data_IF_943188160801
#
_entry.id   IF_943188160801
#
_cell.length_a   1.000
_cell.length_b   1.000
_cell.length_c   1.000
_cell.angle_alpha   90.00
_cell.angle_beta   90.00
_cell.angle_gamma   90.00
#
_symmetry.space_group_name_H-M   'P 1'
#
loop_
_entity.id
_entity.type
_entity.pdbx_description
1 polymer ?
#
# COMPACT_ATOMS: atom_id res chain seq x y z
N UNK A 1 -7.79 -19.40 1.45
CA UNK A 1 -6.89 -18.68 0.61
C UNK A 1 -7.04 -17.13 0.79
N UNK A 2 -6.45 -16.23 1.17
CA UNK A 2 -6.59 -14.65 1.38
C UNK A 2 -5.81 -14.43 -0.17
N UNK A 3 -6.70 -14.35 -0.82
CA UNK A 3 -5.90 -13.83 -2.39
C UNK A 3 -6.00 -11.89 -2.08
N UNK A 4 -4.80 -11.64 -2.27
CA UNK A 4 -4.13 -10.32 -2.63
C UNK A 4 -4.69 -9.66 -3.45
N UNK A 5 -4.71 -9.97 -4.68
CA UNK A 5 -5.24 -9.34 -6.00
C UNK A 5 -6.98 -9.55 -6.05
N UNK A 6 -8.12 -9.49 -6.25
CA UNK A 6 -9.16 -9.00 -6.09
C UNK A 6 -9.22 -8.64 -4.88
N UNK A 7 -8.88 -8.82 -3.67
CA UNK A 7 -9.04 -7.60 -2.97
C UNK A 7 -8.04 -6.28 -3.55
N UNK A 8 -7.23 -6.42 -3.69
CA UNK A 8 -6.33 -4.65 -4.24
C UNK A 8 -7.26 -4.25 -5.13
N UNK A 9 -7.54 -4.83 -6.16
CA UNK A 9 -8.07 -5.04 -7.68
C UNK A 9 -9.65 -4.23 -7.05
N UNK A 10 -9.63 -4.62 -5.96
CA UNK A 10 -11.51 -4.25 -5.28
C UNK A 10 -11.35 -2.86 -4.92
N UNK A 11 -9.99 -2.78 -3.98
CA UNK A 11 -9.38 -1.08 -3.31
C UNK A 11 -9.19 0.05 -4.56
N UNK A 12 -8.78 -0.96 -5.79
CA UNK A 12 -8.38 0.17 -6.83
C UNK A 12 -9.75 0.82 -7.77
N UNK A 13 -10.54 -0.24 -8.14
CA UNK A 13 -11.92 0.10 -8.37
C UNK A 13 -12.50 0.83 -7.73
N UNK A 14 -12.86 1.26 -6.17
CA UNK A 14 -13.52 1.58 -5.69
C UNK A 14 -13.37 3.25 -5.46
N UNK A 15 -11.69 3.46 -6.19
CA UNK A 15 -11.49 4.89 -5.93
C UNK A 15 -11.11 5.17 -3.96
N UNK A 16 -12.22 4.71 -3.02
CA UNK A 16 -12.17 4.62 -1.55
C UNK A 16 -11.18 4.90 -0.88
N UNK A 17 -9.63 4.44 -1.58
CA UNK A 17 -8.36 5.21 -0.58
C UNK A 17 -7.74 6.37 -1.69
N UNK A 18 -7.41 7.01 -0.63
CA UNK A 18 -6.43 8.78 -1.33
C UNK A 18 -5.29 7.80 -1.96
N UNK A 19 -4.78 8.33 -3.18
CA UNK A 19 -3.11 7.65 -3.56
C UNK A 19 -3.19 6.24 -3.63
N UNK A 20 -4.26 5.37 -3.89
CA UNK A 20 -4.05 4.15 -4.32
C UNK A 20 -4.84 4.00 -5.68
N UNK A 21 -4.66 4.34 -6.49
CA UNK A 21 -5.50 3.92 -8.22
C UNK A 21 -4.33 3.72 -8.62
N UNK A 22 -5.18 3.54 -9.94
CA UNK A 22 -4.94 2.97 -11.41
C UNK A 22 -3.72 3.83 -12.42
N UNK A 23 -2.70 3.66 -12.67
CA UNK A 23 -1.96 4.79 -13.35
C UNK A 23 -2.26 4.65 -15.12
N UNK A 24 -2.81 3.53 -15.21
CA UNK A 24 -3.33 3.15 -16.65
C UNK A 24 -5.15 2.80 -16.39
N UNK A 25 -5.70 3.02 -18.13
CA UNK A 25 -6.57 2.58 -18.42
C UNK A 25 -6.77 1.53 -18.59
N UNK A 26 -5.64 0.85 -18.97
CA UNK A 26 -6.16 -0.85 -19.07
C UNK A 26 -5.70 -1.97 -17.81
N UNK A 27 -5.74 -0.88 -16.50
CA UNK A 27 -5.74 -1.74 -15.42
C UNK A 27 -4.27 -2.55 -14.89
N UNK A 28 -3.19 -2.12 -15.72
CA UNK A 28 -1.91 -2.80 -15.40
C UNK A 28 -1.28 -2.75 -14.59
N UNK A 29 -0.98 -1.24 -14.51
CA UNK A 29 -0.04 -0.42 -13.41
C UNK A 29 -1.07 0.08 -12.16
N UNK A 30 -0.56 0.25 -11.02
CA UNK A 30 -1.03 1.06 -9.93
C UNK A 30 -0.04 1.57 -9.04
N UNK A 31 -0.48 2.34 -8.64
CA UNK A 31 0.20 3.14 -7.17
C UNK A 31 -0.52 2.90 -5.73
N UNK A 32 0.42 2.86 -4.85
CA UNK A 32 0.66 2.49 -3.35
C UNK A 32 1.00 3.51 -2.80
N UNK A 33 0.68 4.49 -2.02
CA UNK A 33 1.81 5.52 -1.59
C UNK A 33 2.35 5.03 -0.41
N UNK A 34 3.36 4.85 -0.73
CA UNK A 34 4.46 4.23 0.63
C UNK A 34 5.43 4.91 1.63
N UNK A 35 4.87 5.59 2.55
CA UNK A 35 5.91 6.56 3.18
C UNK A 35 6.97 6.07 3.30
N UNK A 36 8.13 6.80 2.87
CA UNK A 36 9.71 6.99 3.45
C UNK A 36 9.60 7.18 4.91
N UNK A 37 10.67 6.18 6.03
CA UNK A 37 10.81 6.22 6.91
C UNK A 37 11.01 7.37 8.07
N UNK A 38 11.44 9.01 7.24
CA UNK A 38 11.78 10.11 8.16
C UNK A 38 10.19 10.67 8.07
N UNK A 39 9.20 10.83 7.78
CA UNK A 39 8.12 11.21 8.09
C UNK A 39 7.47 10.68 9.05
N UNK A 40 7.43 11.58 10.26
CA UNK A 40 7.11 11.72 11.75
C UNK A 40 5.81 11.05 11.92
N UNK A 41 5.11 11.73 10.87
CA UNK A 41 3.32 11.98 10.85
C UNK A 41 2.81 10.99 9.04
N UNK A 42 2.94 9.81 8.79
CA UNK A 42 2.61 9.29 7.99
C UNK A 42 0.63 10.11 7.35
N UNK A 43 -0.11 10.80 6.76
CA UNK A 43 -1.25 11.17 6.57
C UNK A 43 -2.18 10.38 6.81
N UNK A 44 -3.30 10.69 7.05
CA UNK A 44 -4.25 8.95 7.64
C UNK A 44 -4.86 8.43 6.39
N UNK A 45 -4.84 9.07 5.01
CA UNK A 45 -5.23 8.89 3.77
C UNK A 45 -4.26 7.71 3.72
N UNK A 46 -2.53 7.86 3.62
CA UNK A 46 -1.15 6.79 3.50
C UNK A 46 -1.65 5.79 4.35
N UNK A 47 -2.19 6.27 5.57
CA UNK A 47 -1.98 4.85 6.56
C UNK A 47 -3.83 4.03 6.69
N UNK A 48 -4.51 4.53 5.13
CA UNK A 48 -6.20 4.32 5.00
C UNK A 48 -5.78 2.32 4.66
N UNK A 49 -4.73 2.24 3.88
CA UNK A 49 -4.75 0.87 2.80
C UNK A 49 -4.01 0.15 3.73
N UNK A 50 -3.27 0.36 4.53
CA UNK A 50 -2.87 -0.30 5.48
C UNK A 50 -3.40 -1.08 6.30
N UNK A 51 -4.38 -0.36 7.00
CA UNK A 51 -5.63 -0.12 7.97
C UNK A 51 -6.72 -1.45 7.26
N UNK A 52 -7.20 -0.96 6.04
CA UNK A 52 -7.97 -1.80 5.14
C UNK A 52 -7.58 -2.95 4.65
N UNK A 53 -6.28 -3.58 4.84
CA UNK A 53 -5.62 -4.37 4.58
C UNK A 53 -5.51 -5.86 5.96
N UNK A 54 -5.36 -4.67 7.12
CA UNK A 54 -5.19 -5.55 8.03
C UNK A 54 -6.43 -5.77 8.69
N UNK A 55 -7.66 -5.18 8.29
CA UNK A 55 -9.28 -5.59 8.31
C UNK A 55 -9.54 -7.06 7.44
N UNK A 56 -8.86 -7.03 6.26
CA UNK A 56 -9.30 -7.64 5.00
C UNK A 56 -8.90 -9.39 5.96
N UNK A 57 -7.55 -9.01 6.32
CA UNK A 57 -6.57 -10.39 6.70
C UNK A 57 -7.21 -10.66 7.95
N UNK A 58 -8.24 -10.16 8.43
CA UNK A 58 -8.65 -10.31 10.29
C UNK A 58 -7.57 -10.09 11.33
N UNK A 59 -6.23 -9.36 11.06
CA UNK A 59 -5.81 -9.02 11.79
C UNK A 59 -5.50 -7.48 12.85
N UNK A 60 -6.60 -7.12 12.07
CA UNK A 60 -7.02 -5.74 13.06
C UNK A 60 -8.38 -5.56 13.17
N UNK A 61 -9.15 -5.68 14.06
CA UNK A 61 -10.75 -5.20 14.68
C UNK A 61 -10.41 -3.81 14.82
N UNK A 62 -11.32 -3.26 14.59
CA UNK A 62 -11.87 -1.44 15.37
C UNK A 62 -12.71 -1.78 16.39
N UNK A 63 -11.71 -0.88 17.70
CA UNK A 63 -12.23 -0.79 18.53
C UNK A 63 -12.06 -1.82 19.60
N UNK A 64 -11.50 -2.66 18.87
CA UNK A 64 -10.62 -4.00 19.69
C UNK A 64 -9.24 -3.90 20.00
N UNK A 65 -8.75 -3.95 18.54
CA UNK A 65 -7.29 -3.90 18.73
C UNK A 65 -6.44 -2.62 18.81
N UNK A 66 -5.31 -2.58 19.20
CA UNK A 66 -4.62 -1.56 19.16
C UNK A 66 -4.01 -1.40 17.71
N UNK A 67 -4.06 -0.09 16.90
CA UNK A 67 -3.85 0.27 15.91
C UNK A 67 -2.79 0.23 15.56
N UNK A 68 -1.77 -0.63 14.57
CA UNK A 68 -0.40 -0.75 14.23
C UNK A 68 0.08 -0.54 12.98
N UNK A 69 0.34 0.80 12.58
CA UNK A 69 0.73 0.97 11.18
C UNK A 69 2.28 0.32 10.54
N UNK A 70 3.02 0.23 11.58
CA UNK A 70 4.09 -0.40 11.34
C UNK A 70 4.01 -1.74 10.83
N UNK A 71 3.36 -2.46 11.51
CA UNK A 71 3.28 -3.88 11.57
C UNK A 71 2.27 -4.29 10.17
N UNK A 72 1.37 -3.48 10.02
CA UNK A 72 0.05 -3.53 8.95
C UNK A 72 1.04 -3.08 7.40
N UNK A 73 1.93 -1.97 7.42
CA UNK A 73 2.57 -1.79 6.30
C UNK A 73 3.55 -2.81 5.77
N UNK A 74 4.12 -3.09 6.96
CA UNK A 74 5.46 -4.73 6.65
C UNK A 74 4.47 -6.24 6.36
N UNK A 75 3.48 -6.48 6.84
CA UNK A 75 2.56 -7.44 6.09
C UNK A 75 1.99 -7.32 4.84
N UNK A 76 1.62 -6.31 4.53
CA UNK A 76 1.04 -5.94 3.31
C UNK A 76 2.21 -5.70 1.97
N UNK A 77 3.77 -5.43 2.34
CA UNK A 77 4.88 -5.29 1.79
C UNK A 77 5.11 -6.69 1.07
N UNK A 78 5.10 -7.61 2.44
CA UNK A 78 5.37 -8.83 2.36
C UNK A 78 4.39 -9.77 1.16
N UNK A 79 2.77 -9.30 1.68
CA UNK A 79 2.09 -10.06 1.00
C UNK A 79 2.70 -9.32 -1.02
N UNK A 80 2.64 -8.44 -1.06
CA UNK A 80 2.78 -7.83 -2.26
C UNK A 80 4.47 -8.81 -3.37
N UNK A 81 5.45 -8.83 -1.95
CA UNK A 81 6.51 -9.43 -2.88
C UNK A 81 6.84 -10.92 -3.00
N UNK A 82 5.43 -11.59 -2.50
CA UNK A 82 5.80 -13.18 -2.23
C UNK A 82 4.26 -13.66 -3.15
N UNK A 83 3.41 -12.72 -3.71
CA UNK A 83 2.85 -12.91 -4.73
C UNK A 83 3.67 -12.79 -6.48
N UNK A 84 2.78 -13.79 -6.80
CA UNK A 84 3.74 -13.71 -8.01
C UNK A 84 3.07 -12.88 -9.59
N UNK A 85 1.45 -12.42 -8.91
CA UNK A 85 0.68 -11.08 -9.46
C UNK A 85 1.47 -10.10 -10.10
N UNK A 86 2.55 -9.61 -8.99
CA UNK A 86 2.84 -8.15 -8.46
C UNK A 86 4.08 -8.28 -8.82
N UNK A 87 4.74 -7.02 -9.43
CA UNK A 87 6.15 -6.75 -9.65
C UNK A 87 5.99 -5.17 -9.28
N UNK A 88 7.39 -5.32 -8.47
CA UNK A 88 7.53 -3.46 -7.96
C UNK A 88 8.27 -3.11 -8.66
N UNK A 89 7.62 -1.92 -9.42
CA UNK A 89 8.25 -1.22 -10.30
C UNK A 89 8.95 -0.05 -9.44
N UNK A 90 10.29 0.15 -9.21
CA UNK A 90 10.84 1.11 -8.65
C UNK A 90 11.07 2.60 -9.79
N UNK A 91 10.43 3.58 -9.50
CA UNK A 91 10.96 4.68 -10.40
C UNK A 91 12.47 5.03 -9.69
N UNK A 92 13.24 4.69 -11.14
CA UNK A 92 14.75 5.44 -10.53
C UNK A 92 15.49 6.23 -10.57
N UNK A 93 14.50 7.59 -11.11
CA UNK A 93 14.39 8.80 -11.29
C UNK A 93 14.32 9.23 -9.88
N UNK A 94 13.61 8.95 -8.84
CA UNK A 94 12.96 9.14 -7.52
C UNK A 94 14.30 8.53 -6.52
N UNK A 95 15.48 8.18 -6.99
CA UNK A 95 16.75 7.71 -6.15
C UNK A 95 17.69 8.48 -6.09
N UNK A 96 17.80 9.84 -6.47
CA UNK A 96 18.55 10.99 -6.76
C UNK A 96 18.08 12.38 -5.97
N UNK A 97 18.06 12.84 -4.82
CA UNK A 97 17.97 13.80 -4.09
C UNK A 97 19.32 14.20 -5.00
N UNK A 98 19.05 15.47 -5.62
CA UNK A 98 19.96 16.44 -6.53
C UNK A 98 21.05 16.15 -6.05
N UNK A 99 22.48 15.88 -6.53
CA UNK A 99 23.92 16.36 -6.51
C UNK A 99 23.98 17.46 -6.78
N UNK A 100 23.87 18.46 -6.37
CA UNK A 100 24.64 19.49 -6.43
C UNK A 100 26.11 19.47 -6.30
N UNK A 101 26.53 19.43 -7.33
CA UNK A 101 27.79 20.53 -7.01
C UNK A 101 28.34 20.24 -8.59
#
# INVERSE_FOLDING_TARGET
RQILRPWLEGILNSGGVPGVNWLDNERTQFVIPWPRGSKSCPDQNEKEIFKKWAEHTGRYRVGIDKEDYVRWKTRLRCALNKSKDFEEIIDEEKKHPNHKF
#
